data_IF_156119034288
#
_entry.id   IF_156119034288
#
_cell.length_a   1.000
_cell.length_b   1.000
_cell.length_c   1.000
_cell.angle_alpha   90.00
_cell.angle_beta   90.00
_cell.angle_gamma   90.00
#
_symmetry.space_group_name_H-M   'P 1'
#
loop_
_entity.id
_entity.type
_entity.pdbx_description
1 polymer ?
#
# COMPACT_ATOMS: atom_id res chain seq x y z
N UNK A 1 12.34 19.68 10.19
CA UNK A 1 10.71 19.07 9.87
C UNK A 1 10.19 18.65 11.41
N UNK A 2 8.98 19.61 11.56
CA UNK A 2 8.48 18.46 12.66
C UNK A 2 7.50 17.41 12.17
N UNK A 3 7.67 16.41 12.88
CA UNK A 3 7.31 15.25 12.64
C UNK A 3 5.80 15.07 13.58
N UNK A 4 4.67 15.29 12.75
CA UNK A 4 3.50 15.00 13.41
C UNK A 4 3.04 13.80 13.31
N UNK A 5 3.21 12.68 14.60
CA UNK A 5 1.72 11.32 14.53
C UNK A 5 0.54 11.89 13.98
N UNK A 6 0.19 11.08 12.95
CA UNK A 6 -1.25 11.00 12.55
C UNK A 6 -1.51 9.84 12.95
N UNK A 7 -2.65 9.45 13.78
CA UNK A 7 -3.72 7.96 13.80
C UNK A 7 -4.36 7.91 12.12
N UNK A 8 -4.21 7.32 11.46
CA UNK A 8 -5.36 7.20 10.43
C UNK A 8 -6.49 6.59 11.08
N UNK A 9 -7.72 7.62 10.72
CA UNK A 9 -8.87 7.44 10.19
C UNK A 9 -9.74 5.97 9.75
N UNK A 10 -10.81 5.58 9.80
CA UNK A 10 -10.89 4.58 9.49
C UNK A 10 -12.10 5.31 8.42
N UNK A 11 -11.62 4.82 6.55
CA UNK A 11 -12.41 5.48 5.75
C UNK A 11 -12.77 4.48 4.58
N UNK A 12 -13.74 4.11 4.29
CA UNK A 12 -14.58 3.58 3.29
C UNK A 12 -13.88 3.59 1.86
N UNK A 13 -14.15 2.44 1.02
CA UNK A 13 -13.59 2.28 -0.60
C UNK A 13 -13.91 3.71 -1.01
N UNK A 14 -15.44 3.32 -1.14
CA UNK A 14 -16.02 4.38 -1.64
C UNK A 14 -15.31 5.87 -1.70
N UNK A 15 -15.60 6.10 -0.31
CA UNK A 15 -14.91 7.52 -0.17
C UNK A 15 -13.01 7.54 -0.52
N UNK A 16 -12.70 6.89 -0.52
CA UNK A 16 -11.15 6.68 -1.21
C UNK A 16 -10.84 6.79 -2.24
N UNK A 17 -12.18 6.18 -3.26
CA UNK A 17 -12.52 6.26 -4.67
C UNK A 17 -12.94 8.19 -5.25
N UNK A 18 -13.63 8.18 -4.65
CA UNK A 18 -13.93 9.73 -4.21
C UNK A 18 -12.72 10.64 -4.26
N UNK A 19 -11.75 10.42 -3.45
CA UNK A 19 -10.63 11.66 -3.50
C UNK A 19 -9.70 11.03 -4.55
N UNK A 20 -9.41 9.73 -5.40
CA UNK A 20 -8.56 9.83 -6.12
C UNK A 20 -9.41 10.11 -7.22
N UNK A 21 -10.76 10.13 -7.61
CA UNK A 21 -11.79 11.00 -8.71
C UNK A 21 -11.36 12.82 -9.30
N UNK A 22 -11.65 12.73 -7.92
CA UNK A 22 -11.51 14.44 -7.75
C UNK A 22 -9.57 14.62 -7.28
N UNK A 23 -9.12 13.90 -7.43
CA UNK A 23 -7.10 14.33 -7.61
C UNK A 23 -7.00 14.98 -6.44
N UNK A 24 -7.85 14.66 -4.97
CA UNK A 24 -7.09 15.02 -4.09
C UNK A 24 -5.93 14.16 -3.28
N UNK A 25 -4.99 14.60 -3.86
CA UNK A 25 -3.61 13.40 -3.39
C UNK A 25 -3.57 13.27 -1.80
N UNK A 26 -3.70 14.00 -1.08
CA UNK A 26 -3.35 13.97 0.77
C UNK A 26 -4.73 13.03 1.24
N UNK A 27 -5.77 13.46 0.70
CA UNK A 27 -6.85 12.34 0.97
C UNK A 27 -6.89 11.04 0.80
N UNK A 28 -6.30 11.02 -0.73
CA UNK A 28 -6.44 9.19 -1.41
C UNK A 28 -5.02 8.69 -0.29
N UNK A 29 -4.01 9.44 -0.10
CA UNK A 29 -3.19 8.64 0.91
C UNK A 29 -3.24 8.19 1.94
N UNK A 30 -4.24 9.21 3.23
CA UNK A 30 -4.31 9.11 4.43
C UNK A 30 -5.54 7.81 4.47
N UNK A 31 -6.29 7.80 3.20
CA UNK A 31 -7.70 6.86 2.93
C UNK A 31 -6.92 5.16 2.84
N UNK A 32 -6.02 5.08 1.41
CA UNK A 32 -5.22 4.15 0.94
C UNK A 32 -4.43 3.14 2.09
N UNK A 33 -3.24 4.48 3.18
CA UNK A 33 -3.02 3.38 4.38
C UNK A 33 -4.29 3.00 5.42
N UNK A 34 -4.76 4.26 5.75
CA UNK A 34 -6.39 3.87 6.31
C UNK A 34 -7.13 2.12 6.61
N UNK A 35 -7.22 2.18 5.13
CA UNK A 35 -7.35 0.74 4.80
C UNK A 35 -6.72 -0.52 4.89
N UNK A 36 -5.60 -0.14 4.79
CA UNK A 36 -4.84 -0.90 4.79
C UNK A 36 -4.64 -1.58 6.22
N UNK A 37 -4.80 -0.82 7.32
CA UNK A 37 -4.60 -0.58 8.72
C UNK A 37 -5.93 -1.39 9.44
N UNK A 38 -6.86 -1.06 9.30
CA UNK A 38 -8.28 -0.77 9.82
C UNK A 38 -9.30 -1.58 9.25
N UNK A 39 -9.42 -1.53 7.77
CA UNK A 39 -10.53 -1.75 6.95
C UNK A 39 -10.76 -3.55 7.38
N UNK A 40 -11.75 -3.84 7.36
CA UNK A 40 -12.45 -5.19 7.67
C UNK A 40 -12.29 -5.93 6.21
N UNK A 41 -12.86 -5.76 5.33
CA UNK A 41 -12.67 -6.54 4.20
C UNK A 41 -11.41 -6.74 3.54
N UNK A 42 -10.55 -7.60 3.84
CA UNK A 42 -9.41 -7.18 3.67
C UNK A 42 -8.95 -7.71 1.85
N UNK A 43 -9.76 -8.66 1.48
CA UNK A 43 -9.33 -8.81 -0.05
C UNK A 43 -10.08 -7.93 -0.76
N UNK A 44 -11.06 -7.14 -0.35
CA UNK A 44 -11.59 -6.26 -1.57
C UNK A 44 -10.46 -4.75 -1.43
N UNK A 45 -10.41 -4.96 -0.21
CA UNK A 45 -9.18 -3.49 0.23
C UNK A 45 -7.87 -3.98 -0.72
N UNK A 46 -7.36 -5.51 -0.47
CA UNK A 46 -6.28 -5.70 -1.52
C UNK A 46 -6.40 -5.74 -2.51
N UNK A 47 -7.27 -5.69 -3.85
CA UNK A 47 -7.25 -5.57 -4.88
C UNK A 47 -8.02 -4.10 -5.30
N UNK A 48 -8.15 -3.32 -4.19
CA UNK A 48 -8.06 -1.97 -4.66
C UNK A 48 -7.30 -1.19 -4.65
N UNK A 49 -6.35 -1.38 -3.35
CA UNK A 49 -5.06 -0.87 -3.49
C UNK A 49 -4.17 -1.48 -4.73
N UNK A 50 -3.82 -2.80 -4.91
CA UNK A 50 -3.25 -3.06 -5.98
C UNK A 50 -3.35 -2.72 -7.51
N UNK A 51 -5.17 -2.44 -7.65
CA UNK A 51 -5.31 -1.98 -8.82
C UNK A 51 -4.70 -0.68 -9.02
N UNK A 52 -5.23 0.21 -7.65
CA UNK A 52 -5.03 1.58 -7.88
C UNK A 52 -3.61 2.08 -7.69
N UNK A 53 -2.43 0.99 -7.47
CA UNK A 53 -0.91 0.67 -7.51
C UNK A 53 -0.37 0.58 -8.97
N UNK A 54 -1.08 -0.23 -9.56
CA UNK A 54 -1.03 -0.66 -10.82
C UNK A 54 -1.48 0.78 -12.26
N UNK A 55 -2.23 1.45 -12.04
CA UNK A 55 -3.53 2.64 -13.05
C UNK A 55 -3.23 3.37 -12.02
N UNK A 56 -2.28 4.21 -11.08
CA UNK A 56 -1.99 5.38 -10.87
C UNK A 56 -0.61 5.84 -11.31
N UNK A 57 -1.04 7.21 -12.10
CA UNK A 57 0.62 7.78 -12.32
C UNK A 57 0.88 8.31 -11.80
N UNK A 58 0.70 8.87 -10.76
CA UNK A 58 0.54 9.86 -9.20
C UNK A 58 1.64 9.16 -8.47
N UNK A 59 3.33 9.43 -7.97
CA UNK A 59 4.24 8.99 -7.86
C UNK A 59 3.88 8.61 -6.08
N UNK A 60 3.50 9.75 -5.46
CA UNK A 60 2.93 9.77 -4.05
C UNK A 60 1.63 8.65 -3.82
N UNK A 61 0.57 8.63 -4.50
CA UNK A 61 -0.33 7.50 -4.45
C UNK A 61 0.57 5.80 -5.10
N UNK A 62 1.15 6.00 -5.92
CA UNK A 62 1.72 4.65 -5.37
C UNK A 62 2.85 4.22 -4.26
N UNK A 63 3.68 5.38 -3.81
CA UNK A 63 3.96 5.16 -2.36
C UNK A 63 3.23 4.55 -1.45
N UNK A 64 2.21 5.26 -1.50
CA UNK A 64 0.88 5.01 -0.36
C UNK A 64 0.77 3.82 -0.43
N UNK A 65 0.53 3.08 -1.97
CA UNK A 65 -0.14 2.00 -1.93
C UNK A 65 0.92 0.95 -1.71
N UNK A 66 2.40 1.19 -2.04
CA UNK A 66 3.22 0.37 -1.86
C UNK A 66 3.45 -0.01 -0.28
N UNK A 67 3.53 1.13 0.68
CA UNK A 67 3.39 0.82 1.83
C UNK A 67 2.07 0.41 2.53
N UNK A 68 1.14 0.39 1.90
CA UNK A 68 -0.12 0.16 2.49
C UNK A 68 -0.35 -1.80 1.94
N UNK A 69 0.47 -2.31 0.62
CA UNK A 69 0.42 -3.50 0.87
C UNK A 69 1.38 -4.30 2.23
N UNK A 70 2.44 -3.33 2.53
CA UNK A 70 3.30 -3.82 3.35
C UNK A 70 2.81 -4.12 4.68
N UNK A 71 1.84 -3.02 4.89
CA UNK A 71 1.09 -3.04 5.97
C UNK A 71 0.37 -4.25 5.73
N UNK A 72 -0.30 -4.78 4.62
CA UNK A 72 -0.94 -5.93 4.65
C UNK A 72 -0.60 -7.45 4.45
N UNK A 73 0.67 -7.32 4.29
CA UNK A 73 1.75 -8.12 3.72
C UNK A 73 2.11 -8.73 5.83
N UNK A 74 2.24 -7.53 6.31
CA UNK A 74 2.49 -8.22 7.66
C UNK A 74 0.68 -8.98 9.04
N UNK A 75 0.02 -7.99 7.96
CA UNK A 75 -1.45 -8.50 9.10
C UNK A 75 -2.02 -9.69 8.80
N UNK A 76 -1.72 -9.91 7.12
CA UNK A 76 -2.75 -10.72 6.45
C UNK A 76 -2.02 -11.95 6.11
N UNK A 77 -0.48 -11.76 5.91
CA UNK A 77 0.62 -12.55 5.33
C UNK A 77 0.63 -13.36 4.25
N UNK A 78 -0.20 -11.88 3.44
CA UNK A 78 -0.24 -12.75 1.63
C UNK A 78 0.19 -11.52 1.07
N UNK A 79 0.78 -12.19 -0.45
CA UNK A 79 0.68 -11.22 -1.20
C UNK A 79 0.81 -12.03 -3.36
N UNK A 80 0.21 -11.55 -4.01
CA UNK A 80 0.29 -12.42 -5.16
C UNK A 80 1.73 -12.00 -5.79
N UNK A 81 1.44 -13.24 -7.12
CA UNK A 81 2.70 -13.31 -7.41
C UNK A 81 2.19 -12.18 -8.91
N UNK A 82 1.28 -11.88 -9.47
CA UNK A 82 1.43 -10.71 -10.01
C UNK A 82 1.91 -9.37 -9.68
N UNK A 83 1.48 -9.13 -8.52
CA UNK A 83 2.29 -7.81 -7.77
C UNK A 83 3.72 -8.16 -7.60
N UNK A 84 4.18 -8.80 -6.92
CA UNK A 84 5.84 -9.27 -7.35
C UNK A 84 6.40 -8.95 -8.50
N UNK A 85 5.37 -9.30 -9.60
CA UNK A 85 6.59 -9.28 -10.72
C UNK A 85 6.56 -7.69 -11.38
N UNK A 86 5.20 -6.87 -10.83
CA UNK A 86 5.01 -5.63 -11.16
C UNK A 86 5.94 -4.76 -10.15
N UNK A 87 6.22 -5.09 -8.71
CA UNK A 87 6.99 -4.68 -8.24
C UNK A 87 8.46 -4.58 -8.38
N UNK A 88 8.78 -5.87 -8.94
CA UNK A 88 10.28 -6.06 -9.81
C UNK A 88 10.58 -5.21 -10.72
N UNK A 89 9.75 -4.57 -11.19
CA UNK A 89 9.98 -3.59 -12.87
C UNK A 89 10.00 -2.31 -12.02
N UNK A 90 9.09 -1.72 -11.23
CA UNK A 90 9.38 -0.74 -10.59
C UNK A 90 10.63 -0.19 -9.15
N UNK A 91 11.41 -1.75 -8.63
CA UNK A 91 12.96 -1.80 -8.55
C UNK A 91 13.61 -0.91 -8.93
N UNK A 92 13.56 -1.16 -10.47
CA UNK A 92 14.69 -0.28 -11.78
C UNK A 92 14.15 1.10 -11.06
N UNK A 93 13.32 1.41 -10.93
CA UNK A 93 13.29 3.08 -10.47
C UNK A 93 13.55 4.02 -9.32
N UNK A 94 14.79 4.53 -9.09
CA UNK A 94 15.23 5.12 -8.00
C UNK A 94 14.30 5.72 -7.18
N UNK A 95 12.93 6.50 -7.57
CA UNK A 95 12.45 6.85 -6.37
C UNK A 95 11.46 5.93 -6.04
N UNK A 96 11.71 4.75 -6.30
CA UNK A 96 10.91 3.68 -5.06
C UNK A 96 11.42 3.23 -3.99
N UNK A 97 12.48 3.49 -4.59
CA UNK A 97 14.01 1.93 -4.13
C UNK A 97 13.35 2.04 -2.15
N UNK A 98 13.19 3.10 -1.84
CA UNK A 98 13.58 2.65 0.08
C UNK A 98 12.00 2.48 0.52
N UNK A 99 10.80 2.77 -0.49
CA UNK A 99 9.56 1.82 0.44
C UNK A 99 9.47 0.65 -0.54
N UNK A 100 10.05 0.21 -1.55
CA UNK A 100 9.96 -1.02 -2.40
C UNK A 100 11.34 -2.01 -1.24
N UNK A 101 12.37 -1.70 -0.75
CA UNK A 101 13.54 -2.23 0.33
C UNK A 101 12.23 -2.55 1.73
N UNK A 102 11.64 -1.63 2.02
CA UNK A 102 10.84 -2.07 3.28
C UNK A 102 9.82 -3.10 3.16
N UNK A 103 8.87 -3.12 1.95
CA UNK A 103 8.25 -4.00 1.75
C UNK A 103 8.51 -5.28 1.31
N UNK A 104 10.05 -5.46 0.90
CA UNK A 104 10.72 -6.76 0.61
C UNK A 104 10.88 -7.19 1.99
N UNK A 105 11.49 -6.36 3.16
CA UNK A 105 11.26 -6.69 4.57
C UNK A 105 10.23 -7.50 5.14
N UNK A 106 9.12 -6.66 5.18
CA UNK A 106 8.21 -7.09 5.22
C UNK A 106 7.57 -8.62 4.65
N UNK A 107 7.97 -8.89 3.56
CA UNK A 107 7.93 -9.74 2.88
C UNK A 107 8.41 -11.10 3.19
N UNK A 108 9.85 -10.92 3.13
CA UNK A 108 10.70 -11.86 3.99
C UNK A 108 10.46 -12.13 5.45
N UNK A 109 10.17 -11.00 6.23
CA UNK A 109 10.02 -11.18 7.50
C UNK A 109 8.45 -12.03 8.32
N UNK A 110 7.33 -11.88 6.86
CA UNK A 110 6.20 -11.84 7.34
C UNK A 110 5.64 -13.11 6.58
N UNK A 111 6.20 -13.61 5.65
CA UNK A 111 5.50 -14.68 4.06
C UNK A 111 7.31 -15.85 4.57
N UNK A 112 8.28 -15.50 4.51
CA UNK A 112 8.80 -16.30 4.02
C UNK A 112 9.76 -16.59 5.08
N UNK A 113 9.80 -15.89 6.25
CA UNK A 113 10.82 -16.55 7.63
C UNK A 113 9.54 -16.82 8.30
N UNK A 114 9.06 -18.35 7.96
CA UNK A 114 8.22 -18.76 8.83
C UNK A 114 9.26 -19.63 9.98
N UNK A 115 9.02 -19.26 11.17
CA UNK A 115 10.20 -19.95 12.54
C UNK A 115 9.07 -21.47 12.58
N UNK A 116 9.67 -22.04 11.73
CA UNK A 116 9.45 -24.32 12.21
C UNK A 116 9.34 -24.12 13.61
#
# INVERSE_FOLDING_TARGET
MNMIYQEPKLISIDIVRLFLLEKDINNSIKGIISLSIYGKNRKDIYHFIKNTLLSSDNKDIKIACIKSIGNIVRIDNFIDKELLGFLEFLRKEEYYQSVLSDLYDDIDIFINCKIN
#
